data_IF_985430011233
#
_entry.id   IF_985430011233
#
_cell.length_a   1.000
_cell.length_b   1.000
_cell.length_c   1.000
_cell.angle_alpha   90.00
_cell.angle_beta   90.00
_cell.angle_gamma   90.00
#
_symmetry.space_group_name_H-M   'P 1'
#
loop_
_entity.id
_entity.type
_entity.pdbx_description
1 polymer ?
#
# COMPACT_ATOMS: atom_id res chain seq x y z
N UNK A 1 38.58 -42.06 -17.44
CA UNK A 1 37.28 -41.65 -18.00
C UNK A 1 36.14 -41.17 -16.69
N UNK A 2 36.19 -39.69 -16.48
CA UNK A 2 35.45 -39.10 -15.59
C UNK A 2 34.22 -39.16 -16.05
N UNK A 3 33.37 -40.49 -15.41
CA UNK A 3 32.19 -40.17 -14.98
C UNK A 3 31.56 -39.07 -13.81
N UNK A 4 30.41 -38.68 -14.10
CA UNK A 4 29.93 -37.84 -13.26
C UNK A 4 28.18 -37.35 -13.37
N UNK A 5 27.87 -37.26 -12.47
CA UNK A 5 26.57 -37.00 -11.86
C UNK A 5 26.30 -35.39 -12.90
N UNK A 6 24.48 -36.09 -13.61
CA UNK A 6 24.18 -34.53 -14.48
C UNK A 6 22.69 -34.39 -14.18
N UNK A 7 22.62 -33.18 -13.87
CA UNK A 7 21.39 -32.60 -13.71
C UNK A 7 21.23 -31.56 -14.65
N UNK A 8 19.85 -32.27 -15.72
CA UNK A 8 19.14 -31.44 -16.97
C UNK A 8 18.28 -30.30 -16.15
N UNK A 9 18.54 -29.25 -16.52
CA UNK A 9 17.60 -27.77 -15.41
C UNK A 9 17.02 -26.95 -16.20
N UNK A 10 16.26 -28.09 -18.04
CA UNK A 10 15.18 -27.23 -18.80
C UNK A 10 14.27 -26.38 -18.33
N UNK A 11 13.51 -25.88 -18.98
CA UNK A 11 12.84 -24.47 -18.27
C UNK A 11 13.10 -23.76 -17.19
N UNK A 12 14.15 -24.01 -16.40
CA UNK A 12 14.58 -22.80 -15.68
C UNK A 12 14.70 -21.61 -16.14
N UNK A 13 15.34 -21.42 -17.18
CA UNK A 13 15.64 -19.81 -18.09
C UNK A 13 14.00 -19.31 -18.26
N UNK A 14 13.50 -19.99 -18.66
CA UNK A 14 12.17 -19.36 -18.48
C UNK A 14 11.01 -19.34 -17.50
N UNK A 15 11.70 -20.11 -16.44
CA UNK A 15 10.75 -20.08 -15.03
C UNK A 15 11.12 -18.21 -14.53
N UNK A 16 12.93 -18.58 -15.23
CA UNK A 16 13.61 -17.43 -14.37
C UNK A 16 13.25 -15.72 -14.97
N UNK A 17 12.77 -15.70 -16.38
CA UNK A 17 12.52 -14.61 -17.06
C UNK A 17 10.93 -14.18 -16.87
N UNK A 18 10.00 -15.22 -16.45
CA UNK A 18 8.55 -14.87 -16.28
C UNK A 18 8.97 -14.39 -14.78
N UNK A 19 9.66 -14.59 -13.61
CA UNK A 19 9.50 -14.12 -12.38
C UNK A 19 10.19 -12.63 -12.89
N UNK A 20 11.34 -12.18 -13.53
CA UNK A 20 12.16 -11.07 -13.76
C UNK A 20 10.56 -10.52 -14.33
N UNK A 21 10.14 -10.63 -15.25
CA UNK A 21 8.45 -9.74 -16.20
C UNK A 21 7.79 -9.59 -15.22
N UNK A 22 7.05 -10.99 -13.38
CA UNK A 22 6.28 -10.64 -12.82
C UNK A 22 6.63 -9.11 -11.81
N UNK A 23 7.54 -9.01 -11.81
CA UNK A 23 7.90 -8.02 -10.47
C UNK A 23 7.51 -6.98 -11.03
N UNK A 24 7.84 -6.33 -12.17
CA UNK A 24 7.13 -4.52 -12.37
C UNK A 24 5.65 -4.84 -12.93
N UNK A 25 5.45 -6.08 -13.26
CA UNK A 25 3.82 -5.73 -13.54
C UNK A 25 2.89 -5.66 -11.69
N UNK A 26 3.49 -6.34 -10.98
CA UNK A 26 2.88 -6.32 -9.95
C UNK A 26 2.81 -5.32 -8.92
N UNK A 27 4.05 -4.92 -8.96
CA UNK A 27 4.37 -3.21 -8.13
C UNK A 27 3.33 -2.31 -9.04
N UNK A 28 2.94 -2.74 -10.72
CA UNK A 28 2.25 -1.45 -10.52
C UNK A 28 1.14 -1.77 -10.30
N UNK A 29 0.27 -3.20 -10.39
CA UNK A 29 -0.93 -3.29 -10.10
C UNK A 29 -0.99 -3.29 -8.75
N UNK A 30 -0.02 -3.12 -7.84
CA UNK A 30 0.01 -2.92 -6.05
C UNK A 30 0.09 -1.16 -6.14
N UNK A 31 0.55 -0.41 -6.69
CA UNK A 31 0.45 1.00 -6.82
C UNK A 31 -0.71 1.55 -7.70
N UNK A 32 -1.40 1.19 -8.37
CA UNK A 32 -2.86 1.57 -8.74
C UNK A 32 -3.62 0.84 -7.68
N UNK A 33 -3.76 -0.27 -7.03
CA UNK A 33 -4.95 -0.63 -6.14
C UNK A 33 -4.91 0.18 -4.88
N UNK A 34 -2.92 0.49 -4.48
CA UNK A 34 -3.28 1.89 -3.26
C UNK A 34 -3.51 3.00 -3.00
N UNK A 35 -3.27 3.46 -4.71
CA UNK A 35 -3.69 4.62 -4.82
C UNK A 35 -5.64 4.43 -4.76
N UNK A 36 -6.33 4.06 -5.08
CA UNK A 36 -7.43 3.75 -5.09
C UNK A 36 -8.09 3.85 -3.18
N UNK A 37 -6.94 2.81 -2.66
CA UNK A 37 -7.59 2.82 -0.96
C UNK A 37 -6.79 4.28 -0.08
N UNK A 38 -6.03 4.79 -0.69
CA UNK A 38 -5.39 5.81 -0.04
C UNK A 38 -6.67 6.98 -0.54
N UNK A 39 -7.04 7.55 -1.95
CA UNK A 39 -8.28 8.18 -2.01
C UNK A 39 -9.48 8.05 -1.06
N UNK A 40 -10.14 6.56 -0.69
CA UNK A 40 -10.92 6.13 -0.03
C UNK A 40 -10.74 6.13 1.58
N UNK A 41 -9.78 6.42 2.05
CA UNK A 41 -9.35 6.57 3.39
C UNK A 41 -9.07 8.22 3.72
N UNK A 42 -8.37 8.81 2.76
CA UNK A 42 -8.47 10.08 2.80
C UNK A 42 -9.50 10.71 3.02
N UNK A 43 -10.85 10.12 1.99
CA UNK A 43 -12.20 10.63 1.99
C UNK A 43 -12.93 10.64 3.16
N UNK A 44 -12.65 9.44 3.45
CA UNK A 44 -13.10 8.25 5.00
C UNK A 44 -12.77 9.36 6.18
N UNK A 45 -11.45 9.30 6.30
CA UNK A 45 -11.03 10.58 7.36
C UNK A 45 -11.31 12.23 7.73
N UNK A 46 -11.53 11.91 6.48
CA UNK A 46 -12.24 13.78 6.36
C UNK A 46 -13.85 13.86 6.91
N UNK A 47 -14.19 12.39 6.59
CA UNK A 47 -15.87 12.85 7.08
C UNK A 47 -15.74 11.92 8.47
N UNK A 48 -15.07 11.33 8.99
CA UNK A 48 -14.89 10.98 10.46
C UNK A 48 -14.39 11.88 11.23
N UNK A 49 -13.64 13.00 11.00
CA UNK A 49 -12.84 13.35 11.69
C UNK A 49 -13.41 13.97 13.12
N UNK A 50 -13.43 14.09 14.45
CA UNK A 50 -13.78 14.48 15.92
C UNK A 50 -13.95 15.70 16.28
N UNK A 51 -13.19 16.31 15.33
CA UNK A 51 -12.80 18.06 15.67
C UNK A 51 -13.69 18.67 14.55
N UNK A 52 -13.56 20.21 14.70
CA UNK A 52 -14.51 21.04 14.02
C UNK A 52 -13.00 21.73 13.30
N UNK A 53 -13.52 22.09 11.98
CA UNK A 53 -12.54 22.71 11.07
C UNK A 53 -12.88 24.15 10.77
N UNK A 54 -12.72 24.89 11.88
CA UNK A 54 -12.96 26.37 11.51
C UNK A 54 -12.22 27.45 10.24
N UNK A 55 -10.82 27.20 9.48
CA UNK A 55 -9.77 27.61 8.82
C UNK A 55 -10.57 26.68 7.50
N UNK A 56 -11.10 25.84 7.65
CA UNK A 56 -10.47 24.43 6.78
C UNK A 56 -9.66 24.19 6.07
N UNK A 57 -8.67 24.29 6.83
CA UNK A 57 -6.82 23.87 6.72
C UNK A 57 -6.99 22.37 7.06
N UNK A 58 -7.42 22.23 8.13
CA UNK A 58 -6.98 20.43 8.68
C UNK A 58 -7.76 19.63 7.68
N UNK A 59 -8.99 19.80 7.24
CA UNK A 59 -9.57 19.26 6.24
C UNK A 59 -8.97 18.53 5.17
N UNK A 60 -8.71 20.05 4.76
CA UNK A 60 -7.87 20.47 3.07
C UNK A 60 -6.67 19.72 3.09
N UNK A 61 -5.86 19.80 4.25
CA UNK A 61 -4.80 19.20 4.14
C UNK A 61 -4.18 17.78 5.06
N UNK A 62 -5.17 17.22 5.42
CA UNK A 62 -5.28 15.76 5.59
C UNK A 62 -5.25 15.03 4.48
N UNK A 63 -4.17 14.70 4.06
CA UNK A 63 -3.99 14.17 2.77
C UNK A 63 -3.38 12.85 3.11
N UNK A 64 -4.15 11.60 1.72
CA UNK A 64 -3.54 10.38 1.79
C UNK A 64 -2.21 10.58 0.38
N UNK A 65 -1.26 9.60 0.56
CA UNK A 65 -0.52 9.60 0.18
C UNK A 65 0.33 8.32 -0.08
N UNK A 66 0.95 7.44 -1.43
CA UNK A 66 1.57 6.29 -1.67
C UNK A 66 2.68 6.82 -2.59
N UNK A 67 3.50 5.58 -2.26
CA UNK A 67 4.92 5.87 -2.20
C UNK A 67 5.99 4.58 -2.05
N UNK A 68 6.46 4.14 -3.04
CA UNK A 68 7.96 3.65 -2.93
C UNK A 68 8.78 4.22 -1.92
N UNK A 69 9.06 3.19 -1.08
CA UNK A 69 10.04 4.40 0.05
C UNK A 69 11.18 3.74 -0.17
N UNK A 70 11.22 2.74 -0.50
CA UNK A 70 12.71 1.88 -1.53
C UNK A 70 12.00 1.03 -2.44
N UNK A 71 13.06 0.30 -2.85
CA UNK A 71 12.81 -0.74 -4.18
C UNK A 71 11.65 -1.55 -4.05
N UNK A 72 11.46 -1.81 -2.44
CA UNK A 72 10.73 -3.05 -1.87
C UNK A 72 9.51 -2.92 -1.54
N UNK A 73 9.46 -1.52 -0.52
CA UNK A 73 8.13 -1.06 0.27
C UNK A 73 7.64 -0.10 -0.47
N UNK A 74 6.41 -0.34 -0.52
CA UNK A 74 5.32 -0.02 -0.94
C UNK A 74 4.28 0.52 0.60
N UNK A 75 4.17 2.04 0.52
CA UNK A 75 4.07 2.57 1.56
C UNK A 75 2.52 3.44 1.04
N UNK A 76 1.59 3.29 1.93
CA UNK A 76 0.25 3.84 2.38
C UNK A 76 0.32 4.86 3.59
N UNK A 77 0.21 6.17 3.19
CA UNK A 77 0.07 6.92 4.44
C UNK A 77 -0.81 8.40 4.12
N UNK A 78 -1.53 8.41 5.93
CA UNK A 78 -2.22 9.71 6.21
C UNK A 78 -1.53 10.58 6.95
N UNK A 79 -1.75 12.08 6.32
CA UNK A 79 -1.21 12.57 7.09
C UNK A 79 -1.52 13.73 6.91
N UNK A 80 -1.33 15.24 8.07
CA UNK A 80 -1.48 16.29 8.40
C UNK A 80 -0.25 17.18 7.84
N UNK A 81 -0.91 18.06 7.30
CA UNK A 81 0.04 19.11 6.62
C UNK A 81 -0.18 20.37 7.04
N UNK A 82 -0.30 20.53 8.59
CA UNK A 82 -0.78 22.13 9.38
C UNK A 82 0.28 21.61 11.00
N UNK A 83 1.01 22.67 11.16
CA UNK A 83 1.60 22.54 12.21
C UNK A 83 1.29 22.05 13.04
N UNK A 84 -0.40 22.53 13.46
CA UNK A 84 -0.88 22.09 14.53
C UNK A 84 -1.90 20.79 14.61
N UNK A 85 -1.25 19.63 13.47
CA UNK A 85 -1.81 18.50 13.25
C UNK A 85 -1.30 17.66 14.22
N UNK A 86 0.02 17.68 14.80
CA UNK A 86 0.47 16.75 16.19
C UNK A 86 -0.77 16.67 17.44
N UNK A 87 -1.14 18.40 17.79
CA UNK A 87 -2.08 18.27 18.72
C UNK A 87 -3.45 17.62 18.01
N UNK A 88 -3.61 17.47 16.84
CA UNK A 88 -4.99 16.98 16.64
C UNK A 88 -5.03 14.93 17.10
N UNK A 89 -3.91 14.53 17.31
CA UNK A 89 -3.73 13.23 17.50
C UNK A 89 -2.80 13.10 18.71
N UNK A 90 -2.23 13.98 19.67
CA UNK A 90 -1.68 13.88 20.29
C UNK A 90 -2.51 14.18 22.06
N UNK A 91 -3.11 15.70 21.63
CA UNK A 91 -4.10 15.89 22.93
C UNK A 91 -5.13 15.07 23.84
N UNK A 92 -5.27 15.63 24.67
CA UNK A 92 -6.20 14.97 25.18
C UNK A 92 -6.64 13.36 25.26
N UNK A 93 -5.19 12.89 25.66
CA UNK A 93 -5.44 11.12 25.22
C UNK A 93 -5.61 10.85 23.78
N UNK A 94 -5.27 11.63 22.88
CA UNK A 94 -5.55 10.74 21.81
C UNK A 94 -6.83 10.87 21.40
N UNK A 95 -7.87 11.92 22.00
CA UNK A 95 -9.41 12.26 21.60
C UNK A 95 -9.97 12.39 20.07
N UNK A 96 -8.91 13.23 19.56
CA UNK A 96 -8.96 13.92 18.31
C UNK A 96 -8.19 13.14 17.49
N UNK A 97 -7.66 12.51 17.58
CA UNK A 97 -6.84 11.39 16.84
C UNK A 97 -8.23 10.62 15.64
N UNK A 98 -7.00 11.00 14.05
CA UNK A 98 -7.97 10.60 12.95
C UNK A 98 -6.93 9.61 11.93
N UNK A 99 -5.83 9.61 12.14
CA UNK A 99 -4.56 8.80 11.43
C UNK A 99 -4.59 7.60 11.85
N UNK A 100 -4.58 7.50 12.86
CA UNK A 100 -4.69 6.05 13.32
C UNK A 100 -5.79 5.61 13.07
N UNK A 101 -7.39 6.01 13.51
CA UNK A 101 -8.37 5.34 12.78
C UNK A 101 -8.70 5.15 11.33
N UNK A 102 -7.78 5.95 10.60
CA UNK A 102 -8.49 5.85 9.29
C UNK A 102 -7.26 4.58 8.82
N UNK A 103 -6.34 4.34 9.45
CA UNK A 103 -5.28 3.12 9.10
C UNK A 103 -6.15 2.04 9.75
N UNK A 104 -6.55 1.94 11.03
CA UNK A 104 -6.83 0.76 11.35
C UNK A 104 -8.03 -0.13 10.40
N UNK A 105 -8.97 1.44 10.13
CA UNK A 105 -10.47 0.95 9.36
C UNK A 105 -10.12 -0.28 8.15
N UNK A 106 -8.90 0.99 7.60
CA UNK A 106 -8.79 0.59 5.95
C UNK A 106 -7.54 -0.70 5.74
N UNK A 107 -6.80 -1.13 7.02
CA UNK A 107 -5.96 -1.50 7.36
C UNK A 107 -6.14 -3.12 6.32
N UNK A 108 -7.34 -3.47 6.80
CA UNK A 108 -8.11 -5.46 6.43
C UNK A 108 -8.24 -5.19 5.17
N UNK A 109 -8.82 -3.87 4.37
CA UNK A 109 -8.89 -3.52 2.90
C UNK A 109 -7.71 -3.47 2.17
N UNK A 110 -6.35 -3.31 2.77
CA UNK A 110 -5.41 -3.66 2.26
C UNK A 110 -4.80 -4.67 2.08
N UNK A 111 -5.20 -5.67 3.16
CA UNK A 111 -4.27 -6.96 2.97
C UNK A 111 -5.43 -7.84 2.21
N UNK A 112 -6.28 -7.47 1.92
CA UNK A 112 -7.13 -8.29 0.67
C UNK A 112 -7.26 -8.24 -0.63
N UNK A 113 -7.08 -6.73 -0.76
CA UNK A 113 -6.89 -6.10 -2.11
C UNK A 113 -5.60 -6.65 -2.68
N UNK A 114 -4.08 -6.42 -1.99
CA UNK A 114 -3.00 -6.88 -2.37
C UNK A 114 -2.62 -8.44 -2.24
N UNK A 115 -3.64 -8.96 -1.66
CA UNK A 115 -3.59 -10.84 -1.91
C UNK A 115 -4.55 -11.09 -3.10
N UNK A 116 -5.58 -10.30 -3.43
CA UNK A 116 -6.25 -10.74 -4.77
C UNK A 116 -5.51 -10.04 -5.71
N UNK A 117 -4.59 -9.08 -5.84
CA UNK A 117 -3.50 -8.28 -6.65
C UNK A 117 -2.66 -9.44 -7.17
N UNK A 118 -1.80 -9.99 -6.23
CA UNK A 118 -0.64 -11.30 -6.21
C UNK A 118 -1.09 -11.99 -6.73
N UNK A 119 -2.43 -12.63 -6.90
CA UNK A 119 -3.04 -13.55 -6.95
C UNK A 119 -3.67 -13.84 -8.29
N UNK A 120 -3.91 -12.65 -9.02
CA UNK A 120 -4.26 -11.96 -9.86
C UNK A 120 -2.89 -12.29 -11.14
N UNK A 121 -1.66 -11.20 -10.82
CA UNK A 121 -0.96 -11.41 -11.21
C UNK A 121 -0.02 -12.63 -11.78
N UNK A 122 0.14 -13.85 -10.93
CA UNK A 122 0.69 -14.72 -10.28
C UNK A 122 0.04 -15.60 -11.59
N UNK A 123 -1.51 -15.28 -11.90
CA UNK A 123 -2.60 -16.38 -12.72
C UNK A 123 -2.49 -16.23 -14.09
N UNK A 124 -1.69 -14.34 -14.25
CA UNK A 124 -1.59 -14.00 -15.57
C UNK A 124 -0.46 -14.23 -16.41
N UNK A 125 0.40 -14.83 -15.30
CA UNK A 125 1.91 -15.69 -15.73
C UNK A 125 2.06 -17.30 -15.97
N UNK A 126 0.77 -17.73 -15.90
CA UNK A 126 1.15 -19.17 -15.96
C UNK A 126 1.39 -19.77 -15.16
N UNK A 127 1.75 -19.18 -13.61
CA UNK A 127 2.83 -19.55 -12.44
C UNK A 127 1.81 -20.32 -11.63
N UNK A 128 0.23 -20.33 -11.71
CA UNK A 128 -0.56 -20.66 -10.58
C UNK A 128 -2.01 -20.59 -11.76
#
# INVERSE_FOLDING_TARGET
>A
MADGCKLEMHGLDEAMKKLKEFTPKLKGALVLDSLQIAADMEKWAKANKPWTDNTHHATLFLKATVKWTNTNILMVALSHQVDYGVYLELCNEGKYAILERAIQEFAPQFMEGWKKVVKTELKKQGIL
#
